data_IF_096949555259
#
_entry.id   IF_096949555259
#
_cell.length_a   1.000
_cell.length_b   1.000
_cell.length_c   1.000
_cell.angle_alpha   90.00
_cell.angle_beta   90.00
_cell.angle_gamma   90.00
#
_symmetry.space_group_name_H-M   'P 1'
#
loop_
_entity.id
_entity.type
_entity.pdbx_description
1 polymer ?
#
# COMPACT_ATOMS: atom_id res chain seq x y z
N UNK A 1 8.63 -56.31 -33.81
CA UNK A 1 10.27 -57.01 -33.59
C UNK A 1 11.06 -55.88 -32.48
N UNK A 2 11.15 -56.37 -31.40
CA UNK A 2 12.02 -55.75 -29.71
C UNK A 2 11.49 -54.83 -29.75
N UNK A 3 10.94 -54.64 -28.34
CA UNK A 3 11.51 -54.60 -27.12
C UNK A 3 12.26 -53.78 -25.65
N UNK A 4 12.40 -53.89 -24.86
CA UNK A 4 13.24 -53.25 -23.50
C UNK A 4 11.99 -51.54 -23.18
N UNK A 5 11.53 -51.75 -22.24
CA UNK A 5 11.66 -51.88 -20.79
C UNK A 5 12.74 -51.32 -20.06
N UNK A 6 12.56 -50.46 -18.98
CA UNK A 6 12.85 -50.35 -17.89
C UNK A 6 11.96 -49.76 -16.48
N UNK A 7 11.80 -50.63 -15.80
CA UNK A 7 11.09 -50.60 -13.91
C UNK A 7 12.26 -50.16 -13.24
N UNK A 8 12.04 -49.23 -12.64
CA UNK A 8 12.82 -49.05 -11.15
C UNK A 8 11.97 -48.97 -10.03
N UNK A 9 12.52 -50.11 -9.02
CA UNK A 9 12.16 -50.82 -8.10
C UNK A 9 13.17 -50.03 -7.18
N UNK A 10 12.43 -49.47 -6.27
CA UNK A 10 13.66 -49.36 -4.93
C UNK A 10 12.63 -49.54 -3.43
N UNK A 11 12.83 -50.64 -2.79
CA UNK A 11 12.09 -50.72 -1.63
C UNK A 11 12.91 -49.95 -0.65
N UNK A 12 12.57 -49.18 0.90
CA UNK A 12 12.67 -50.14 2.00
C UNK A 12 13.53 -48.90 2.50
N UNK A 13 13.16 -48.53 3.43
CA UNK A 13 13.63 -48.94 5.21
C UNK A 13 12.67 -48.68 6.22
N UNK A 14 12.12 -49.62 6.35
CA UNK A 14 11.12 -49.92 7.91
C UNK A 14 12.19 -49.38 9.44
N UNK A 15 12.61 -48.95 10.03
CA UNK A 15 13.11 -48.28 11.29
C UNK A 15 12.08 -48.05 12.50
N UNK A 16 12.48 -48.98 13.72
CA UNK A 16 11.14 -48.92 14.94
C UNK A 16 11.76 -48.97 15.97
N UNK A 17 11.71 -47.75 16.77
CA UNK A 17 12.37 -47.77 18.49
C UNK A 17 11.76 -46.75 19.00
N UNK A 18 10.60 -46.38 19.65
CA UNK A 18 10.25 -47.13 21.00
C UNK A 18 11.14 -46.92 22.33
N UNK A 19 10.52 -45.76 23.15
CA UNK A 19 10.44 -45.59 24.09
C UNK A 19 11.63 -45.92 25.71
N UNK A 20 12.12 -44.66 26.09
CA UNK A 20 12.43 -45.13 27.49
C UNK A 20 12.60 -44.06 28.65
N UNK A 21 11.97 -43.81 29.70
CA UNK A 21 12.37 -43.29 30.79
C UNK A 21 11.88 -41.78 31.33
N UNK A 22 10.54 -41.51 31.88
CA UNK A 22 10.19 -40.80 33.26
C UNK A 22 10.71 -41.71 34.23
N UNK A 23 11.39 -40.76 35.00
CA UNK A 23 11.38 -40.55 37.04
C UNK A 23 12.74 -40.46 37.31
N UNK A 24 12.14 -39.79 38.69
CA UNK A 24 13.10 -39.11 39.25
C UNK A 24 13.69 -37.54 39.31
N UNK A 25 13.22 -36.66 40.04
CA UNK A 25 13.17 -36.54 41.19
C UNK A 25 12.41 -35.59 42.18
N UNK A 26 11.73 -36.31 42.98
CA UNK A 26 10.95 -35.20 44.14
C UNK A 26 12.28 -34.65 45.13
N UNK A 27 12.11 -33.44 45.14
CA UNK A 27 13.06 -32.85 46.13
C UNK A 27 11.99 -32.16 46.85
N UNK A 28 11.89 -32.14 47.90
CA UNK A 28 11.28 -31.63 49.23
C UNK A 28 12.27 -30.00 49.50
N UNK A 29 11.97 -29.63 48.94
CA UNK A 29 12.24 -27.79 49.73
C UNK A 29 11.34 -27.27 50.74
N UNK A 30 11.63 -27.63 51.89
CA UNK A 30 11.16 -26.89 53.14
C UNK A 30 11.35 -25.49 53.05
N UNK A 31 10.29 -24.62 52.55
CA UNK A 31 10.40 -22.91 52.31
C UNK A 31 9.91 -22.52 53.91
N UNK A 32 11.35 -22.11 54.81
CA UNK A 32 10.57 -21.19 55.82
C UNK A 32 10.10 -19.76 55.46
N UNK A 33 9.01 -20.01 56.15
CA UNK A 33 8.40 -18.78 56.31
C UNK A 33 9.12 -17.77 57.06
N UNK A 34 10.01 -16.64 56.64
CA UNK A 34 9.65 -15.76 57.13
C UNK A 34 8.43 -14.68 56.98
N UNK A 35 8.85 -13.95 58.41
CA UNK A 35 7.91 -12.77 58.33
C UNK A 35 7.91 -11.73 57.60
N UNK A 36 7.64 -11.32 56.49
CA UNK A 36 7.74 -10.16 55.23
C UNK A 36 7.13 -9.47 56.19
N UNK A 37 8.47 -8.71 55.88
CA UNK A 37 8.44 -6.98 56.69
C UNK A 37 7.03 -5.92 55.63
N UNK A 38 6.46 -4.98 56.33
CA UNK A 38 5.16 -4.21 56.04
C UNK A 38 5.82 -3.92 53.99
N UNK A 39 5.23 -4.36 53.26
CA UNK A 39 5.28 -3.66 52.17
C UNK A 39 5.15 -1.70 52.46
N UNK A 40 5.65 -1.25 52.23
CA UNK A 40 5.36 -0.02 51.74
C UNK A 40 4.55 0.40 50.83
N UNK A 41 3.09 0.56 51.06
CA UNK A 41 2.41 0.90 49.97
C UNK A 41 2.91 1.46 48.34
N UNK A 42 3.08 0.63 47.15
CA UNK A 42 3.68 1.20 45.92
C UNK A 42 3.46 2.48 45.41
N UNK A 43 3.42 4.00 45.50
CA UNK A 43 2.79 4.72 44.26
C UNK A 43 1.90 4.13 43.36
N UNK A 44 0.84 3.93 43.50
CA UNK A 44 -0.25 3.98 42.52
C UNK A 44 0.39 4.67 41.18
N UNK A 45 1.00 4.06 40.29
CA UNK A 45 1.80 4.53 39.03
C UNK A 45 0.42 4.31 38.49
N UNK A 46 0.26 5.83 37.80
CA UNK A 46 -1.35 6.09 37.18
C UNK A 46 -0.98 5.71 35.86
N UNK A 47 -1.13 4.44 35.39
CA UNK A 47 -0.94 3.95 34.36
C UNK A 47 -1.48 4.29 33.22
N UNK A 48 -1.09 5.56 32.58
CA UNK A 48 -1.31 6.09 31.58
C UNK A 48 -2.09 5.19 30.61
N UNK A 49 -3.31 5.08 30.15
CA UNK A 49 -3.46 4.47 29.50
C UNK A 49 -3.11 4.25 27.94
N UNK A 50 -2.97 3.29 27.15
CA UNK A 50 -2.21 3.22 25.96
C UNK A 50 -3.29 3.99 25.45
N UNK A 51 -2.62 4.93 24.42
CA UNK A 51 -3.39 5.63 23.56
C UNK A 51 -3.74 4.54 22.41
N UNK A 52 -4.53 4.24 22.19
CA UNK A 52 -5.32 3.36 21.44
C UNK A 52 -4.52 3.65 19.88
N UNK A 53 -3.52 3.06 18.79
CA UNK A 53 -3.40 4.00 17.74
C UNK A 53 -4.85 3.64 17.26
N UNK A 54 -4.65 4.42 16.06
CA UNK A 54 -6.35 4.30 14.66
C UNK A 54 -6.06 3.31 14.47
N UNK A 55 -7.25 2.59 13.60
CA UNK A 55 -7.63 1.50 12.86
C UNK A 55 -7.08 1.76 11.85
N UNK A 56 -5.53 0.39 10.83
CA UNK A 56 -5.60 0.94 9.51
C UNK A 56 -6.66 1.47 8.74
N UNK A 57 -6.59 2.44 7.79
CA UNK A 57 -7.85 2.69 6.44
C UNK A 57 -7.50 2.51 5.34
N UNK A 58 -8.52 3.17 4.16
CA UNK A 58 -8.51 2.96 3.05
C UNK A 58 -8.75 4.34 2.93
N UNK A 59 -7.58 4.81 2.01
CA UNK A 59 -7.65 6.91 2.09
C UNK A 59 -8.38 6.88 0.66
N UNK A 60 -8.44 5.65 -0.38
CA UNK A 60 -8.55 6.16 -1.78
C UNK A 60 -9.08 4.57 -2.53
N UNK A 61 -9.90 4.57 -3.03
CA UNK A 61 -10.61 3.07 -4.09
C UNK A 61 -10.76 4.38 -5.39
N UNK A 62 -10.38 3.77 -6.78
CA UNK A 62 -10.79 4.60 -7.84
C UNK A 62 -10.10 3.00 -9.01
N UNK A 63 -11.21 3.19 -9.94
CA UNK A 63 -11.06 2.07 -11.01
C UNK A 63 -10.81 2.98 -12.36
N UNK A 64 -10.01 2.27 -13.34
CA UNK A 64 -10.02 3.05 -14.44
C UNK A 64 -10.15 1.71 -15.78
N UNK A 65 -10.17 1.88 -17.08
CA UNK A 65 -9.98 0.75 -18.31
C UNK A 65 -9.31 0.83 -18.28
N UNK A 66 -9.01 -1.37 -18.67
CA UNK A 66 -7.87 -1.55 -18.73
C UNK A 66 -8.23 -2.57 -20.44
N UNK A 67 -7.03 -2.70 -20.82
CA UNK A 67 -6.72 -3.09 -22.00
C UNK A 67 -6.67 -4.63 -21.99
N UNK A 68 -7.22 -5.45 -21.87
CA UNK A 68 -6.76 -6.80 -22.06
C UNK A 68 -7.17 -7.47 -23.48
N UNK A 69 -6.09 -8.62 -24.16
CA UNK A 69 -6.22 -9.11 -24.74
C UNK A 69 -7.26 -9.98 -24.94
N UNK A 70 -8.38 -10.03 -25.89
CA UNK A 70 -9.62 -10.88 -25.68
C UNK A 70 -11.18 -10.43 -25.74
N UNK A 71 -10.83 -9.05 -25.42
CA UNK A 71 -12.21 -8.13 -25.54
C UNK A 71 -13.13 -7.94 -24.41
N UNK A 72 -13.09 -8.77 -23.27
CA UNK A 72 -13.28 -8.87 -21.85
C UNK A 72 -13.35 -7.46 -21.53
N UNK A 73 -14.65 -7.08 -20.68
CA UNK A 73 -14.19 -5.67 -19.78
C UNK A 73 -13.31 -6.13 -18.83
N UNK A 74 -11.87 -5.39 -18.62
CA UNK A 74 -11.18 -5.38 -17.29
C UNK A 74 -10.76 -4.44 -16.88
N UNK A 75 -10.97 -4.14 -16.28
CA UNK A 75 -10.59 -2.66 -14.93
C UNK A 75 -9.26 -2.52 -13.90
N UNK A 76 -8.85 -1.96 -13.85
CA UNK A 76 -7.44 -2.01 -12.87
C UNK A 76 -8.24 -0.81 -11.73
N UNK A 77 -7.85 -1.55 -10.45
CA UNK A 77 -8.73 -1.21 -9.02
C UNK A 77 -7.48 -0.53 -8.67
N UNK A 78 -7.61 0.86 -8.13
CA UNK A 78 -6.10 1.45 -7.24
C UNK A 78 -6.94 1.27 -6.49
N UNK A 79 -6.14 1.27 -4.64
CA UNK A 79 -6.34 1.36 -3.41
C UNK A 79 -5.20 1.97 -2.86
N UNK A 80 -5.61 3.01 -1.81
CA UNK A 80 -4.40 3.77 -1.33
C UNK A 80 -4.84 3.34 0.28
N UNK A 81 -3.81 3.07 0.80
CA UNK A 81 -4.23 2.63 2.51
C UNK A 81 -3.24 4.16 3.52
N UNK A 82 -3.31 4.24 4.30
CA UNK A 82 -2.84 4.96 5.50
C UNK A 82 -1.31 4.28 5.78
N UNK A 83 -1.48 3.09 5.21
CA UNK A 83 -0.34 2.39 5.98
C UNK A 83 0.31 1.57 5.03
N UNK A 84 1.44 1.16 5.13
CA UNK A 84 2.74 -0.18 4.10
C UNK A 84 2.07 -1.10 4.37
N UNK A 85 1.45 -1.95 3.55
CA UNK A 85 1.04 -3.16 3.64
C UNK A 85 2.56 -4.17 2.95
N UNK A 86 2.28 -5.45 3.98
CA UNK A 86 2.93 -6.68 4.11
C UNK A 86 2.41 -6.81 2.94
N UNK A 87 3.85 -7.19 1.57
CA UNK A 87 3.61 -7.90 0.80
C UNK A 87 2.67 -9.58 0.77
N UNK A 88 3.39 -10.15 1.76
CA UNK A 88 3.10 -11.65 1.93
C UNK A 88 1.98 -11.74 2.56
N UNK A 89 1.32 -10.39 3.18
CA UNK A 89 -0.32 -10.98 2.88
C UNK A 89 -1.42 -10.82 1.90
N UNK A 90 -0.58 -10.08 0.89
CA UNK A 90 -1.76 -9.70 -0.23
C UNK A 90 -1.61 -11.29 -1.44
N UNK A 91 -2.92 -11.00 -1.05
CA UNK A 91 -3.50 -12.54 -2.09
C UNK A 91 -4.75 -11.97 -2.96
N UNK A 92 -5.09 -12.19 -4.30
CA UNK A 92 -6.42 -12.04 -4.61
C UNK A 92 -7.59 -12.21 -3.99
N UNK A 93 -8.06 -13.36 -3.46
CA UNK A 93 -8.86 -14.02 -2.85
C UNK A 93 -9.72 -12.91 -1.24
N UNK A 94 -8.45 -12.26 -0.87
CA UNK A 94 -8.58 -10.97 0.06
C UNK A 94 -9.89 -9.75 -0.40
N UNK A 95 -9.65 -10.32 -1.54
CA UNK A 95 -10.88 -8.88 -2.12
C UNK A 95 -12.21 -9.30 -2.47
N UNK A 96 -12.75 -8.64 -2.58
CA UNK A 96 -14.48 -8.35 -3.14
C UNK A 96 -14.81 -7.32 -4.35
N UNK A 97 -14.83 -7.04 -5.50
CA UNK A 97 -15.21 -6.24 -6.33
C UNK A 97 -17.16 -6.55 -6.56
N UNK A 98 -17.98 -5.10 -6.23
CA UNK A 98 -18.88 -5.05 -6.03
C UNK A 98 -18.72 -4.45 -7.87
N UNK A 99 -20.09 -4.57 -9.07
CA UNK A 99 -19.91 -4.06 -9.87
C UNK A 99 -21.40 -3.87 -9.71
N UNK A 100 -21.21 -2.11 -10.82
CA UNK A 100 -22.81 -1.28 -10.40
C UNK A 100 -23.95 -2.57 -11.43
N UNK A 101 -23.58 -3.56 -12.05
CA UNK A 101 -24.73 -4.26 -12.15
C UNK A 101 -25.34 -5.51 -10.65
N UNK A 102 -24.60 -5.26 -10.40
CA UNK A 102 -24.67 -6.07 -8.65
C UNK A 102 -23.93 -7.29 -8.75
N UNK A 103 -23.13 -7.69 -9.88
CA UNK A 103 -22.48 -8.78 -9.87
C UNK A 103 -21.19 -8.35 -9.02
N UNK A 104 -20.68 -9.80 -8.18
CA UNK A 104 -19.67 -9.65 -7.37
C UNK A 104 -18.17 -10.99 -7.85
N UNK A 105 -17.11 -9.97 -7.89
CA UNK A 105 -15.92 -10.46 -8.94
C UNK A 105 -15.04 -10.57 -8.08
N UNK A 106 -14.13 -11.62 -8.01
CA UNK A 106 -12.76 -11.81 -7.36
C UNK A 106 -11.74 -11.11 -8.25
N UNK A 107 -10.88 -10.56 -8.00
CA UNK A 107 -9.61 -10.17 -8.61
C UNK A 107 -9.06 -10.76 -9.21
N UNK A 108 -8.36 -11.31 -10.59
CA UNK A 108 -7.68 -12.12 -10.72
C UNK A 108 -6.36 -11.98 -10.46
N UNK A 109 -5.76 -10.80 -9.98
CA UNK A 109 -4.50 -10.54 -9.60
C UNK A 109 -4.46 -9.07 -8.88
N UNK A 110 -3.66 -9.63 -7.41
CA UNK A 110 -3.56 -8.07 -6.73
C UNK A 110 -2.26 -8.26 -6.06
N UNK A 111 -1.25 -7.03 -6.12
CA UNK A 111 -0.32 -6.61 -6.21
C UNK A 111 0.04 -5.30 -5.46
N UNK A 112 1.39 -5.15 -5.14
CA UNK A 112 2.03 -3.64 -4.74
C UNK A 112 2.03 -3.12 -5.66
N UNK A 113 1.30 -2.09 -6.15
CA UNK A 113 1.41 -1.71 -7.61
C UNK A 113 0.67 0.01 -7.44
N UNK A 114 1.62 1.03 -8.00
CA UNK A 114 2.83 0.80 -9.06
C UNK A 114 4.00 1.56 -8.53
N UNK A 115 3.52 1.55 -6.88
CA UNK A 115 5.01 1.46 -5.88
C UNK A 115 5.82 0.44 -6.06
N UNK A 116 6.60 0.52 -6.52
CA UNK A 116 7.93 -0.39 -7.11
C UNK A 116 9.22 -0.74 -6.08
N UNK A 117 9.04 0.58 -5.00
CA UNK A 117 10.64 0.91 -3.95
C UNK A 117 9.74 0.26 -2.98
N UNK A 118 10.60 -0.53 -2.13
CA UNK A 118 10.48 -1.20 -0.94
C UNK A 118 9.99 -0.67 0.16
N UNK A 119 9.69 0.37 0.35
CA UNK A 119 8.88 1.40 1.29
C UNK A 119 7.95 2.22 0.32
N UNK A 120 7.11 2.34 -0.52
CA UNK A 120 6.13 2.34 -0.91
C UNK A 120 4.45 1.79 -1.30
N UNK A 121 4.58 0.42 0.15
CA UNK A 121 3.67 -0.64 -0.28
C UNK A 121 2.31 -0.13 0.31
N UNK A 122 2.18 0.84 0.02
CA UNK A 122 0.60 1.48 0.38
C UNK A 122 -0.36 1.18 -0.66
N UNK A 123 -0.30 1.39 -1.78
CA UNK A 123 -1.11 0.91 -2.90
C UNK A 123 -1.03 -0.24 -3.80
N UNK A 124 -2.17 -0.85 -3.51
CA UNK A 124 -2.76 -2.23 -4.14
C UNK A 124 -3.41 -1.55 -5.61
N UNK A 125 -2.74 -2.49 -6.49
CA UNK A 125 -3.90 -2.58 -7.69
C UNK A 125 -4.48 -4.31 -7.82
N UNK A 126 -5.46 -4.29 -8.66
CA UNK A 126 -6.75 -4.93 -7.99
C UNK A 126 -7.01 -5.42 -9.66
N UNK A 127 -6.45 -6.30 -10.26
CA UNK A 127 -6.88 -6.82 -11.94
C UNK A 127 -8.41 -7.21 -11.72
N UNK A 128 -9.05 -6.80 -12.39
CA UNK A 128 -11.05 -7.02 -12.43
C UNK A 128 -11.57 -7.17 -13.73
N UNK A 129 -11.61 -9.23 -14.13
CA UNK A 129 -12.40 -9.08 -15.55
C UNK A 129 -13.99 -9.14 -15.26
N UNK A 130 -14.44 -8.26 -15.81
CA UNK A 130 -15.97 -8.22 -15.37
C UNK A 130 -17.02 -9.61 -16.05
N UNK A 131 -17.97 -10.36 -15.68
CA UNK A 131 -17.86 -11.49 -16.48
C UNK A 131 -18.72 -10.51 -17.85
N UNK A 132 -19.11 -11.70 -18.56
CA UNK A 132 -20.30 -11.20 -19.91
C UNK A 132 -21.54 -10.80 -19.01
N UNK A 133 -22.54 -9.50 -19.85
CA UNK A 133 -23.15 -9.40 -18.62
C UNK A 133 -24.49 -10.87 -19.73
N UNK A 134 -25.52 -10.94 -18.88
CA UNK A 134 -26.18 -11.79 -19.27
C UNK A 134 -27.36 -10.98 -20.19
N UNK A 135 -27.23 -11.55 -21.43
CA UNK A 135 -28.75 -10.80 -22.37
C UNK A 135 -28.09 -9.14 -22.54
N UNK A 136 -28.72 -8.98 -24.40
CA UNK A 136 -28.68 -8.04 -24.78
C UNK A 136 -29.74 -6.86 -23.91
N UNK A 137 -30.39 -7.03 -23.33
CA UNK A 137 -31.63 -6.63 -22.99
C UNK A 137 -31.27 -4.92 -21.76
N UNK A 138 -30.03 -4.56 -22.32
CA UNK A 138 -30.07 -3.15 -21.91
C UNK A 138 -28.78 -2.45 -20.86
N UNK A 139 -27.50 -3.00 -21.06
CA UNK A 139 -26.40 -2.62 -20.32
C UNK A 139 -26.27 -2.34 -19.21
N UNK A 140 -26.59 -2.98 -18.40
CA UNK A 140 -25.89 -2.73 -16.68
C UNK A 140 -24.31 -2.44 -16.93
N UNK A 141 -24.33 -1.51 -16.43
CA UNK A 141 -22.95 -1.52 -16.42
C UNK A 141 -22.03 -2.28 -15.84
N UNK A 142 -20.90 -2.80 -16.35
CA UNK A 142 -19.85 -3.99 -15.65
C UNK A 142 -19.05 -3.24 -14.74
N UNK A 143 -18.82 -1.62 -14.76
CA UNK A 143 -17.57 -0.90 -13.91
C UNK A 143 -17.97 -1.60 -12.62
N UNK A 144 -16.61 -1.38 -11.76
CA UNK A 144 -16.56 -1.70 -10.15
C UNK A 144 -17.04 -0.73 -9.41
N UNK A 145 -17.98 -0.79 -8.80
CA UNK A 145 -18.68 0.50 -7.90
C UNK A 145 -18.25 0.24 -7.01
N UNK A 146 -17.58 -0.70 -5.63
CA UNK A 146 -17.05 -1.07 -4.37
C UNK A 146 -16.15 -2.05 -3.96
N UNK A 147 -14.85 -2.02 -3.40
CA UNK A 147 -14.69 -3.04 -3.28
C UNK A 147 -15.06 -3.36 -1.22
N UNK A 148 -14.63 -4.79 -1.07
CA UNK A 148 -14.64 -5.41 0.02
C UNK A 148 -13.55 -5.90 0.29
N UNK A 149 -12.90 -6.04 1.54
CA UNK A 149 -11.94 -6.68 2.33
C UNK A 149 -12.43 -7.74 2.76
N UNK A 150 -13.14 -9.01 2.08
CA UNK A 150 -12.81 -10.18 3.13
C UNK A 150 -12.42 -11.12 3.92
N UNK A 151 -10.94 -11.40 3.51
CA UNK A 151 -9.73 -11.39 4.20
C UNK A 151 -8.94 -10.40 5.02
N UNK A 152 -7.93 -10.83 5.74
CA UNK A 152 -7.14 -10.46 6.49
C UNK A 152 -5.70 -9.51 5.57
N UNK A 153 -5.48 -8.14 5.98
CA UNK A 153 -3.92 -8.12 5.28
C UNK A 153 -3.56 -7.75 6.65
N UNK A 154 -2.02 -7.70 6.52
CA UNK A 154 -1.40 -7.07 7.23
C UNK A 154 -0.41 -5.67 7.03
N UNK A 155 0.09 -4.87 8.42
CA UNK A 155 0.40 -3.97 7.58
C UNK A 155 1.93 -3.87 8.32
N UNK A 156 3.17 -3.44 7.34
CA UNK A 156 4.13 -3.43 7.65
C UNK A 156 4.60 -4.03 9.14
N UNK A 157 4.08 -2.55 9.81
CA UNK A 157 3.93 -2.43 11.22
C UNK A 157 3.50 -3.54 12.30
N UNK A 158 2.75 -4.80 11.69
CA UNK A 158 2.21 -5.54 12.21
C UNK A 158 1.11 -5.30 12.80
N UNK A 159 0.35 -4.16 12.37
CA UNK A 159 -1.59 -4.07 12.75
C UNK A 159 -1.84 -5.13 11.80
N UNK A 160 -3.14 -5.54 11.58
CA UNK A 160 -4.21 -5.85 11.15
C UNK A 160 -4.93 -5.30 10.96
N UNK A 161 -5.19 -5.24 9.27
CA UNK A 161 -6.40 -5.05 8.08
C UNK A 161 -7.45 -5.63 8.02
N UNK A 162 -8.35 -5.37 8.36
CA UNK A 162 -10.09 -6.50 8.82
C UNK A 162 -10.81 -5.50 8.13
N UNK A 163 -12.22 -5.79 7.67
CA UNK A 163 -13.86 -5.20 7.55
C UNK A 163 -13.46 -3.98 7.09
N UNK A 164 -12.37 -3.24 6.03
CA UNK A 164 -12.67 -2.37 4.97
C UNK A 164 -13.67 -2.95 4.02
N UNK A 165 -14.59 -1.38 3.82
CA UNK A 165 -15.01 -1.39 2.78
C UNK A 165 -14.90 0.26 1.54
N UNK A 166 -14.76 0.34 0.69
CA UNK A 166 -14.83 1.51 -0.18
C UNK A 166 -15.79 1.73 -1.43
N UNK A 167 -16.62 2.41 -1.62
CA UNK A 167 -16.85 3.11 -2.90
C UNK A 167 -16.22 3.27 -3.64
N UNK A 168 -16.25 2.53 -4.98
CA UNK A 168 -15.90 2.97 -6.18
C UNK A 168 -16.20 4.55 -7.27
N UNK A 169 -15.83 5.06 -7.00
CA UNK A 169 -16.93 6.43 -7.24
C UNK A 169 -16.62 6.83 -8.77
N UNK A 170 -17.21 7.56 -9.66
CA UNK A 170 -16.97 7.41 -10.75
C UNK A 170 -15.81 7.92 -11.77
N UNK A 171 -15.30 7.70 -12.80
CA UNK A 171 -14.11 7.24 -13.38
C UNK A 171 -13.86 9.52 -12.95
N UNK A 172 -12.69 9.82 -12.16
CA UNK A 172 -12.21 10.78 -11.98
C UNK A 172 -10.95 11.06 -12.31
N UNK A 173 -10.29 12.33 -12.84
CA UNK A 173 -8.44 12.46 -12.28
C UNK A 173 -8.25 12.00 -11.16
N UNK A 174 -6.63 11.77 -11.46
CA UNK A 174 -6.10 11.28 -10.52
C UNK A 174 -6.01 12.58 -8.82
N UNK A 175 -6.24 12.43 -7.93
CA UNK A 175 -6.20 13.27 -7.04
C UNK A 175 -4.57 13.03 -5.99
N UNK A 176 -4.44 14.13 -4.98
CA UNK A 176 -3.57 13.62 -4.02
C UNK A 176 -4.15 12.89 -2.62
N UNK A 177 -3.52 12.12 -2.39
CA UNK A 177 -4.44 11.24 -1.22
C UNK A 177 -3.59 11.24 -0.24
N UNK A 178 -2.65 11.22 0.03
CA UNK A 178 -1.67 11.36 1.15
C UNK A 178 -0.29 12.12 0.62
N UNK A 179 0.05 12.93 2.02
CA UNK A 179 1.32 13.29 2.05
C UNK A 179 2.12 13.51 3.76
N UNK A 180 3.20 13.15 3.32
CA UNK A 180 4.06 12.92 4.55
C UNK A 180 5.68 12.82 3.91
N UNK A 181 6.18 13.15 5.03
CA UNK A 181 7.60 13.96 5.23
C UNK A 181 8.49 12.50 5.46
N UNK A 182 9.35 12.53 4.60
CA UNK A 182 10.50 11.33 4.27
C UNK A 182 11.63 12.09 4.82
N UNK A 183 12.75 11.73 5.18
CA UNK A 183 14.35 12.10 4.71
C UNK A 183 14.77 11.40 3.82
N UNK A 184 15.52 12.72 3.59
CA UNK A 184 16.25 12.21 1.89
C UNK A 184 17.21 11.01 1.91
N UNK A 185 17.83 10.80 1.22
CA UNK A 185 18.83 9.20 1.19
C UNK A 185 19.48 9.12 0.11
N UNK A 186 19.74 8.00 0.23
CA UNK A 186 21.05 7.47 -1.38
C UNK A 186 20.19 7.37 -2.29
N UNK A 187 18.54 6.77 -2.27
CA UNK A 187 18.22 6.26 -2.77
C UNK A 187 16.61 7.26 -2.97
N UNK A 188 16.27 8.02 -2.27
CA UNK A 188 15.56 9.37 -2.34
C UNK A 188 15.79 10.70 -2.07
N UNK A 189 15.75 11.06 -2.89
CA UNK A 189 16.09 12.54 -3.24
C UNK A 189 17.57 12.73 -3.41
N UNK A 190 18.18 12.20 -3.96
CA UNK A 190 19.67 12.08 -3.31
C UNK A 190 20.28 13.65 -3.76
N UNK A 191 20.92 13.90 -2.49
CA UNK A 191 21.98 15.42 -2.43
C UNK A 191 20.38 16.45 -2.06
N UNK A 192 19.36 15.97 -1.59
CA UNK A 192 18.65 17.45 -0.98
C UNK A 192 18.44 16.53 0.91
N UNK A 193 18.11 17.21 1.28
CA UNK A 193 18.23 16.99 3.17
C UNK A 193 16.10 16.60 3.33
N UNK A 194 15.66 16.93 2.45
CA UNK A 194 14.34 16.44 3.14
C UNK A 194 13.37 16.16 1.67
N UNK A 195 12.60 15.43 1.90
CA UNK A 195 11.64 14.55 0.92
C UNK A 195 10.07 14.52 1.30
N UNK A 196 9.05 15.18 0.77
CA UNK A 196 7.78 15.34 0.89
C UNK A 196 7.33 13.94 -0.21
N UNK A 197 7.24 13.19 0.34
CA UNK A 197 6.23 11.81 -0.54
C UNK A 197 4.59 12.01 -0.48
N UNK A 198 4.29 11.87 -1.98
CA UNK A 198 2.54 12.66 -1.85
C UNK A 198 2.40 11.37 -2.66
N UNK A 199 1.58 10.69 -2.18
CA UNK A 199 0.71 9.51 -2.85
C UNK A 199 -0.84 9.69 -3.47
N UNK A 200 -1.19 9.55 -4.94
CA UNK A 200 -1.94 10.00 -5.57
C UNK A 200 -3.01 8.44 -5.96
N UNK A 201 -4.29 8.87 -6.29
CA UNK A 201 -5.39 7.97 -6.40
C UNK A 201 -5.36 7.03 -7.34
N UNK A 202 -4.07 7.37 -8.31
CA UNK A 202 -4.16 6.70 -9.81
C UNK A 202 -2.63 7.08 -9.90
N UNK A 203 -1.62 6.04 -10.85
CA UNK A 203 -0.71 6.57 -11.34
C UNK A 203 -0.63 7.87 -12.26
N UNK A 204 0.62 9.16 -11.59
CA UNK A 204 -0.01 10.10 -12.77
C UNK A 204 1.78 10.02 -13.31
N UNK A 205 2.04 11.39 -14.22
CA UNK A 205 3.09 11.76 -15.04
C UNK A 205 2.78 12.99 -14.87
N UNK A 206 4.39 14.09 -15.10
CA UNK A 206 4.79 15.31 -15.39
C UNK A 206 3.99 15.22 -16.61
N UNK A 207 3.25 16.85 -16.58
CA UNK A 207 2.79 17.62 -17.53
C UNK A 207 3.93 18.70 -17.94
N UNK A 208 3.51 18.59 -19.30
CA UNK A 208 4.82 19.40 -20.38
C UNK A 208 4.42 21.16 -19.81
N UNK A 209 2.97 21.73 -19.39
CA UNK A 209 2.99 22.92 -19.32
C UNK A 209 3.27 23.50 -17.87
N UNK A 210 4.24 22.66 -16.82
CA UNK A 210 4.44 23.17 -15.56
C UNK A 210 3.39 24.27 -14.80
N UNK A 211 1.97 23.32 -14.62
CA UNK A 211 1.48 24.58 -13.53
C UNK A 211 2.41 24.35 -12.05
N UNK A 212 2.52 25.46 -10.76
CA UNK A 212 3.03 25.50 -10.29
C UNK A 212 3.09 24.41 -9.15
N UNK A 213 3.94 23.67 -8.15
CA UNK A 213 3.79 23.29 -6.69
C UNK A 213 4.45 24.57 -5.74
N UNK A 214 3.74 24.80 -5.10
CA UNK A 214 3.98 25.77 -4.26
C UNK A 214 4.04 25.20 -2.39
N UNK A 215 5.58 25.11 -1.37
CA UNK A 215 5.02 24.30 -0.40
C UNK A 215 5.02 25.91 0.89
N UNK A 216 4.91 26.18 1.52
CA UNK A 216 4.78 26.66 2.48
C UNK A 216 5.29 26.10 3.98
N UNK A 217 6.66 26.81 4.14
CA UNK A 217 7.41 26.48 5.29
C UNK A 217 6.44 27.45 6.70
N UNK A 218 7.51 26.44 7.62
CA UNK A 218 6.98 27.36 9.62
C UNK A 218 7.63 28.91 9.73
N UNK A 219 8.46 28.72 8.96
CA UNK A 219 8.97 30.49 8.81
C UNK A 219 8.07 31.69 8.27
N UNK A 220 7.46 30.94 7.30
CA UNK A 220 6.41 31.95 6.60
C UNK A 220 6.77 32.33 5.40
N UNK A 221 8.08 31.35 4.94
CA UNK A 221 8.28 31.82 3.26
C UNK A 221 7.74 30.62 2.59
N UNK A 222 7.64 30.76 0.93
CA UNK A 222 7.06 30.10 0.42
C UNK A 222 8.49 28.99 -0.73
N UNK A 223 8.31 28.25 -1.27
CA UNK A 223 9.59 27.47 -2.24
C UNK A 223 8.34 26.87 -2.85
N UNK A 224 9.68 25.99 -4.44
CA UNK A 224 9.44 25.14 -5.21
C UNK A 224 10.05 24.08 -4.63
N UNK A 225 9.66 22.82 -5.16
CA UNK A 225 10.54 21.75 -4.76
C UNK A 225 11.95 21.58 -6.26
N UNK A 226 12.94 21.75 -5.46
CA UNK A 226 14.35 21.89 -5.83
C UNK A 226 14.13 20.43 -6.65
N UNK A 227 13.63 19.49 -7.36
CA UNK A 227 13.88 18.35 -8.20
C UNK A 227 11.93 17.19 -8.00
N UNK A 228 12.23 16.57 -8.76
CA UNK A 228 10.98 15.35 -8.25
C UNK A 228 11.90 14.43 -7.98
N UNK A 229 12.12 13.23 -7.00
CA UNK A 229 12.10 11.77 -7.73
C UNK A 229 11.06 11.39 -8.06
N UNK A 230 11.99 9.62 -8.27
CA UNK A 230 11.03 8.60 -9.63
C UNK A 230 10.01 9.13 -10.56
N UNK A 231 10.09 10.79 -11.43
CA UNK A 231 9.92 11.31 -12.17
C UNK A 231 11.23 11.92 -13.23
N UNK A 232 11.67 11.06 -13.82
CA UNK A 232 12.96 11.14 -14.65
C UNK A 232 12.66 12.42 -15.64
N UNK A 233 12.68 13.96 -15.20
CA UNK A 233 13.10 14.87 -16.54
C UNK A 233 13.78 14.84 -17.41
N UNK A 234 13.55 14.84 -18.78
CA UNK A 234 14.43 14.72 -19.91
C UNK A 234 15.03 13.40 -20.22
N UNK A 235 14.63 12.34 -20.02
CA UNK A 235 15.10 11.51 -21.50
C UNK A 235 13.71 10.75 -21.89
N UNK A 236 13.41 11.04 -23.51
CA UNK A 236 12.40 10.19 -24.36
C UNK A 236 12.61 8.93 -23.72
N UNK A 237 11.42 8.00 -23.03
CA UNK A 237 11.78 7.19 -22.91
C UNK A 237 11.70 6.08 -23.91
N UNK A 238 12.37 4.45 -23.71
CA UNK A 238 11.77 3.34 -24.21
C UNK A 238 10.99 3.21 -23.88
N UNK A 239 9.65 2.37 -25.06
CA UNK A 239 8.21 1.63 -24.24
C UNK A 239 8.42 0.93 -23.25
N UNK A 240 9.87 0.19 -22.79
CA UNK A 240 9.54 -0.37 -21.81
C UNK A 240 9.89 0.72 -20.65
N UNK A 241 10.77 1.74 -20.74
CA UNK A 241 10.95 2.58 -19.41
C UNK A 241 9.64 3.83 -19.16
N UNK A 242 8.45 3.39 -20.22
CA UNK A 242 7.38 4.16 -19.88
C UNK A 242 6.61 3.28 -19.22
N UNK A 243 6.29 2.22 -18.97
CA UNK A 243 5.72 1.32 -18.54
C UNK A 243 6.02 1.36 -16.81
N UNK A 244 7.56 1.83 -16.80
CA UNK A 244 8.24 1.89 -15.65
C UNK A 244 8.12 3.22 -15.11
N UNK A 245 7.53 4.19 -15.83
CA UNK A 245 7.29 5.61 -15.15
C UNK A 245 6.03 6.12 -14.61
N UNK A 246 5.37 5.10 -14.45
CA UNK A 246 3.94 5.05 -13.89
C UNK A 246 3.90 5.29 -12.49
N UNK A 247 3.94 5.69 -11.93
CA UNK A 247 3.94 5.90 -10.41
C UNK A 247 2.87 6.83 -9.88
N UNK A 248 2.14 6.10 -8.80
CA UNK A 248 1.32 7.33 -7.72
C UNK A 248 2.09 7.55 -6.88
N UNK A 249 3.28 7.45 -6.59
CA UNK A 249 4.19 8.13 -5.71
C UNK A 249 5.09 9.24 -6.00
N UNK A 250 4.97 10.35 -5.46
CA UNK A 250 6.13 10.88 -5.86
C UNK A 250 6.49 11.97 -4.75
N UNK A 251 8.13 11.53 -4.67
CA UNK A 251 9.17 12.46 -3.75
C UNK A 251 9.45 14.18 -4.14
N UNK A 252 8.81 15.00 -3.29
CA UNK A 252 8.75 16.33 -3.59
C UNK A 252 10.51 16.96 -2.80
N UNK A 253 11.74 16.86 -3.72
CA UNK A 253 13.07 16.94 -2.76
C UNK A 253 13.25 18.14 -2.26
N UNK A 254 13.39 18.42 -1.46
CA UNK A 254 13.67 19.92 -0.76
C UNK A 254 15.11 19.93 -0.62
N UNK A 255 15.58 21.21 -0.45
CA UNK A 255 17.42 21.89 -0.06
C UNK A 255 17.47 22.25 1.11
N UNK A 256 16.18 22.51 1.70
CA UNK A 256 15.99 23.66 2.65
C UNK A 256 16.26 22.73 3.94
N UNK A 257 17.18 22.91 5.15
CA UNK A 257 17.41 22.70 6.07
C UNK A 257 16.39 23.61 7.57
N UNK A 258 16.11 24.46 6.81
CA UNK A 258 15.70 25.30 8.07
C UNK A 258 14.39 25.13 8.37
N UNK A 259 13.38 25.41 7.03
CA UNK A 259 11.97 25.87 7.52
C UNK A 259 11.18 24.01 7.31
N UNK A 260 10.48 23.80 8.26
CA UNK A 260 9.44 23.02 8.28
C UNK A 260 8.54 23.06 7.19
N UNK A 261 8.33 22.29 5.86
CA UNK A 261 7.33 22.44 5.72
C UNK A 261 6.11 22.41 5.94
N UNK A 262 5.18 23.05 6.18
CA UNK A 262 3.92 22.88 7.12
C UNK A 262 2.18 22.40 5.91
N UNK A 263 2.52 23.30 5.15
CA UNK A 263 1.34 23.21 3.87
C UNK A 263 2.11 23.22 2.46
N UNK A 264 1.32 22.33 1.17
CA UNK A 264 1.82 21.83 -0.26
C UNK A 264 0.52 22.47 -0.93
N UNK A 265 0.66 23.38 -2.40
CA UNK A 265 -0.26 23.51 -2.90
C UNK A 265 0.22 22.96 -4.36
N UNK A 266 -0.72 22.16 -5.02
CA UNK A 266 0.17 21.44 -6.07
C UNK A 266 -1.54 22.02 -7.46
N UNK A 267 -1.24 22.91 -8.12
CA UNK A 267 -1.73 23.56 -9.00
C UNK A 267 -2.45 21.80 -10.03
N UNK A 268 -3.92 22.32 -10.26
CA UNK A 268 -4.65 21.15 -11.24
C UNK A 268 -3.45 21.26 -12.39
N UNK A 269 -3.25 19.96 -12.92
CA UNK A 269 -2.25 20.19 -14.00
C UNK A 269 -1.20 19.82 -14.04
N UNK A 270 -0.46 20.22 -12.73
CA UNK A 270 1.04 20.04 -12.91
C UNK A 270 1.42 18.40 -13.02
N UNK A 271 0.55 17.70 -12.58
CA UNK A 271 0.57 16.27 -13.12
C UNK A 271 -0.63 15.98 -14.14
N UNK A 272 -0.40 14.67 -14.88
CA UNK A 272 -1.23 13.66 -15.34
C UNK A 272 -1.57 12.72 -15.44
N UNK A 273 -2.89 12.00 -15.04
CA UNK A 273 -2.95 10.42 -15.39
C UNK A 273 -2.74 9.53 -16.56
N UNK A 274 -2.55 8.25 -16.33
CA UNK A 274 -2.14 7.53 -17.56
C UNK A 274 -3.32 7.72 -19.01
N UNK A 275 -4.39 8.39 -18.30
CA UNK A 275 -5.48 8.78 -19.91
C UNK A 275 -5.35 10.02 -20.26
N UNK A 276 -3.91 10.56 -19.84
CA UNK A 276 -3.79 11.94 -19.96
C UNK A 276 -4.84 13.10 -19.41
N UNK A 277 -5.37 12.80 -18.71
CA UNK A 277 -6.55 13.93 -17.77
C UNK A 277 -5.78 14.12 -16.79
N UNK A 278 -5.51 15.93 -16.67
CA UNK A 278 -4.70 16.61 -15.49
C UNK A 278 -5.39 16.68 -14.40
N UNK A 279 -4.55 15.95 -13.32
CA UNK A 279 -4.55 16.25 -12.16
C UNK A 279 -5.62 17.15 -11.11
N UNK A 280 -6.32 16.75 -10.15
CA UNK A 280 -7.05 17.94 -9.56
C UNK A 280 -5.75 18.76 -8.83
N UNK A 281 -6.22 20.17 -8.54
CA UNK A 281 -5.25 21.01 -7.88
C UNK A 281 -5.58 19.99 -6.56
N UNK A 282 -4.47 20.38 -5.83
CA UNK A 282 -4.18 19.68 -4.31
C UNK A 282 -3.73 21.28 -3.25
N UNK A 283 -4.45 21.55 -2.02
CA UNK A 283 -4.35 21.98 -1.25
C UNK A 283 -4.03 21.34 0.20
N UNK A 284 -3.02 21.06 0.78
CA UNK A 284 -3.09 20.08 2.07
C UNK A 284 -1.67 20.42 2.99
N UNK A 285 -2.36 20.00 4.11
CA UNK A 285 -1.44 20.51 5.46
C UNK A 285 -0.40 19.46 5.49
N UNK A 286 1.15 19.72 5.79
CA UNK A 286 1.64 18.74 5.92
C UNK A 286 1.82 18.10 7.31
N UNK A 287 1.18 16.79 7.82
CA UNK A 287 2.04 16.44 9.48
C UNK A 287 3.19 16.92 9.41
N UNK A 288 2.79 17.18 11.34
CA UNK A 288 4.68 17.56 11.89
C UNK A 288 5.19 16.14 12.15
N UNK A 289 6.47 16.61 12.46
CA UNK A 289 7.38 15.36 12.61
C UNK A 289 7.07 14.66 13.90
N UNK A 290 6.09 13.74 14.23
CA UNK A 290 5.56 12.76 15.46
C UNK A 290 4.66 12.72 15.41
N UNK A 291 3.43 12.35 14.20
CA UNK A 291 1.97 11.40 14.30
C UNK A 291 3.18 9.98 14.20
#
# INVERSE_FOLDING_TARGET
MRAADRTATTHGRRGLLVALLAALSLACVARSSSPRPPQRPEPERAATAPTRRPAPALLSAQAVDATRPGGDPTFEVSLVFDVEIEASSLTPDRFLVMLESGARVEPLRADLAPASEGDENRTVTLEVVAPEPPGDDGRASQRPRAVVLIGLLHAEDGRVIEDLSADIGPPAPARLVLIERREADETRCRGHKTALRTYWSLPVRPADDGAAIVIALADGRSITPAALDDMSEGSRPTAAAVADRHDNVIDLCLDDAGGDAVHVWIARGRFADLTGAPTSAADVDVPGRGA
#
